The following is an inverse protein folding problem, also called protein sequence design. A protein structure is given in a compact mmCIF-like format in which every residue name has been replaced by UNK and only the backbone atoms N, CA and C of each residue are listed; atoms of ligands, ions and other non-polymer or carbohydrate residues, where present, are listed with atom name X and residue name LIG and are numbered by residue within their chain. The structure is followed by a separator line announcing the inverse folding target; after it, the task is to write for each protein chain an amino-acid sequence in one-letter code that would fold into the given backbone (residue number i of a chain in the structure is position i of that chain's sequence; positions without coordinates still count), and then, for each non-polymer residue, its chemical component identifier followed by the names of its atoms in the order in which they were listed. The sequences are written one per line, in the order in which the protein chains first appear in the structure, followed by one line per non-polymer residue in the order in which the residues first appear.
data_IF_669094331048
#
_entry.id   IF_669094331048
#
_cell.length_a   1.000
_cell.length_b   1.000
_cell.length_c   1.000
_cell.angle_alpha   90.00
_cell.angle_beta   90.00
_cell.angle_gamma   90.00
#
_symmetry.space_group_name_H-M   'P 1'
#
loop_
_entity.id
_entity.type
_entity.pdbx_description
1 polymer ?
#
# COMPACT_ATOMS: atom_id res chain seq x y z
N UNK A 1 -4.19 -31.69 -20.64
CA UNK A 1 -3.24 -30.63 -20.44
C UNK A 1 -2.61 -30.87 -19.00
N UNK A 2 -1.60 -30.46 -18.88
CA UNK A 2 -0.56 -30.51 -17.63
C UNK A 2 -0.77 -29.10 -17.01
N UNK A 3 -0.46 -28.99 -15.48
CA UNK A 3 -0.99 -27.65 -15.05
C UNK A 3 0.41 -26.97 -15.46
N UNK A 4 1.61 -27.78 -15.78
CA UNK A 4 2.77 -26.74 -16.30
C UNK A 4 2.47 -26.23 -18.40
N UNK A 5 1.35 -26.80 -18.96
CA UNK A 5 0.79 -26.13 -20.04
C UNK A 5 -0.32 -25.25 -19.34
N UNK A 6 -1.21 -25.34 -18.55
CA UNK A 6 -1.81 -24.60 -17.94
C UNK A 6 -1.23 -23.06 -17.57
N UNK A 7 -0.31 -23.46 -17.00
CA UNK A 7 0.30 -22.07 -16.75
C UNK A 7 1.40 -20.92 -17.81
N UNK A 8 1.80 -21.76 -19.04
CA UNK A 8 2.47 -21.08 -19.81
C UNK A 8 0.88 -20.43 -20.64
N UNK A 9 0.12 -21.17 -20.77
CA UNK A 9 -1.03 -20.57 -21.66
C UNK A 9 -1.92 -18.59 -20.89
N UNK A 10 -1.67 -19.18 -19.41
CA UNK A 10 -2.13 -18.17 -18.65
C UNK A 10 -1.35 -16.77 -18.61
N UNK A 11 0.18 -17.44 -18.61
CA UNK A 11 0.89 -16.39 -18.28
C UNK A 11 1.26 -15.59 -19.83
N UNK A 12 0.88 -16.17 -20.93
CA UNK A 12 0.90 -15.58 -22.29
C UNK A 12 -0.18 -14.66 -22.70
N UNK A 13 -1.71 -14.92 -21.91
CA UNK A 13 -2.57 -14.04 -21.80
C UNK A 13 -2.30 -12.82 -20.77
N UNK A 14 -1.44 -13.07 -19.64
CA UNK A 14 -1.13 -11.86 -18.73
C UNK A 14 -0.16 -10.94 -19.32
N UNK A 15 0.78 -11.55 -19.69
CA UNK A 15 1.76 -10.53 -20.84
C UNK A 15 0.85 -9.57 -21.69
N UNK A 16 -0.08 -9.98 -22.55
CA UNK A 16 -0.67 -9.39 -23.39
C UNK A 16 -2.02 -8.17 -22.64
N UNK A 17 -2.32 -8.74 -21.71
CA UNK A 17 -3.57 -8.26 -20.97
C UNK A 17 -3.33 -7.39 -19.87
N UNK A 18 -2.22 -7.63 -19.01
CA UNK A 18 -1.59 -7.13 -17.65
C UNK A 18 -0.84 -6.36 -17.78
N UNK A 19 -0.52 -5.20 -16.57
CA UNK A 19 0.77 -4.14 -16.84
C UNK A 19 1.89 -5.25 -16.18
N UNK A 20 3.35 -5.08 -16.66
CA UNK A 20 4.30 -5.75 -15.97
C UNK A 20 4.56 -6.00 -14.74
N UNK A 21 4.13 -5.16 -14.14
CA UNK A 21 4.24 -5.98 -12.20
C UNK A 21 3.20 -6.97 -12.06
N UNK A 22 2.07 -6.62 -12.54
CA UNK A 22 1.16 -7.94 -12.58
C UNK A 22 1.65 -9.00 -13.10
N UNK A 23 2.42 -9.10 -13.97
CA UNK A 23 3.09 -10.60 -14.46
C UNK A 23 4.25 -11.18 -13.80
N UNK A 24 5.42 -9.73 -13.67
CA UNK A 24 6.33 -10.25 -12.17
C UNK A 24 5.60 -10.48 -10.99
N UNK A 25 4.34 -10.43 -10.29
CA UNK A 25 3.54 -10.58 -9.33
C UNK A 25 3.55 -11.74 -9.59
N UNK A 26 2.94 -12.54 -10.34
CA UNK A 26 2.40 -14.20 -10.65
C UNK A 26 3.79 -14.80 -10.74
N UNK A 27 5.02 -14.65 -11.24
CA UNK A 27 5.98 -15.48 -11.18
C UNK A 27 6.60 -16.30 -10.48
N UNK A 28 6.24 -15.60 -8.99
CA UNK A 28 6.98 -16.32 -7.41
C UNK A 28 5.62 -17.49 -7.26
N UNK A 29 4.35 -17.32 -7.46
CA UNK A 29 3.71 -18.53 -7.64
C UNK A 29 3.49 -19.55 -8.64
N UNK A 30 3.97 -19.11 -9.99
CA UNK A 30 3.80 -19.94 -10.79
C UNK A 30 5.17 -21.25 -10.60
N UNK A 31 6.35 -20.34 -9.98
CA UNK A 31 7.15 -21.25 -9.54
C UNK A 31 7.12 -22.17 -8.83
N UNK A 32 6.75 -22.22 -7.54
CA UNK A 32 5.74 -22.89 -6.71
C UNK A 32 4.88 -23.96 -7.47
N UNK A 33 3.86 -23.75 -8.41
CA UNK A 33 2.92 -24.16 -8.83
C UNK A 33 3.43 -25.18 -10.20
N UNK A 34 4.33 -24.77 -10.79
CA UNK A 34 5.33 -25.77 -11.53
C UNK A 34 6.11 -26.64 -10.66
N UNK A 35 6.70 -26.13 -9.62
CA UNK A 35 7.77 -27.13 -8.59
C UNK A 35 7.00 -28.36 -8.60
N UNK A 36 5.64 -28.23 -7.95
CA UNK A 36 4.98 -29.21 -6.90
C UNK A 36 3.52 -29.81 -7.98
N UNK A 37 3.58 -29.01 -8.83
CA UNK A 37 1.77 -29.47 -9.45
C UNK A 37 2.19 -29.58 -11.09
N UNK A 38 3.54 -29.38 -11.83
CA UNK A 38 3.51 -29.19 -13.00
C UNK A 38 3.42 -30.37 -13.93
N UNK A 39 3.58 -31.77 -12.92
CA UNK A 39 3.64 -33.13 -14.02
C UNK A 39 1.63 -33.50 -13.37
N UNK A 40 1.19 -32.92 -12.71
CA UNK A 40 -0.03 -32.95 -12.62
C UNK A 40 -1.10 -32.91 -13.97
N UNK A 41 -2.07 -33.51 -14.29
CA UNK A 41 -3.13 -32.96 -15.30
C UNK A 41 -4.01 -31.98 -14.42
N UNK A 42 -5.00 -31.32 -15.70
CA UNK A 42 -6.00 -30.82 -14.87
C UNK A 42 -7.39 -31.81 -14.35
N UNK A 43 -7.23 -32.57 -14.93
CA UNK A 43 -8.21 -33.73 -14.04
C UNK A 43 -7.72 -34.34 -13.06
N UNK A 44 -6.36 -34.48 -12.55
CA UNK A 44 -5.85 -35.07 -11.14
C UNK A 44 -6.17 -33.61 -10.16
N UNK A 45 -6.86 -32.64 -10.58
CA UNK A 45 -6.51 -31.14 -9.77
C UNK A 45 -8.06 -31.18 -8.75
N UNK A 46 -8.14 -32.64 -8.16
CA UNK A 46 -9.44 -32.33 -6.58
C UNK A 46 -8.73 -31.78 -5.90
N UNK A 47 -10.07 -32.10 -4.61
CA UNK A 47 -9.62 -31.63 -3.38
C UNK A 47 -8.90 -32.37 -2.89
N UNK A 48 -8.17 -33.60 -2.73
CA UNK A 48 -6.95 -33.86 -2.23
C UNK A 48 -5.74 -34.07 -2.54
N UNK A 49 -5.71 -33.71 -4.38
CA UNK A 49 -4.21 -33.07 -4.35
C UNK A 49 -4.03 -31.45 -4.25
N UNK A 50 -5.11 -30.66 -4.26
CA UNK A 50 -5.23 -29.24 -3.27
C UNK A 50 -4.46 -29.89 -2.03
N UNK A 51 -5.31 -30.51 -1.01
CA UNK A 51 -4.59 -30.79 0.59
C UNK A 51 -3.41 -30.94 0.26
N UNK A 52 -2.95 -32.03 -0.37
CA UNK A 52 -1.60 -32.60 -0.80
C UNK A 52 -0.56 -31.49 -1.18
N UNK A 53 -1.04 -30.37 -2.10
CA UNK A 53 -0.11 -29.15 -2.61
C UNK A 53 -0.12 -28.45 -0.68
N UNK A 54 -1.17 -27.76 -0.31
CA UNK A 54 -1.02 -26.91 0.99
C UNK A 54 -0.14 -27.88 1.87
N UNK A 55 0.03 -29.18 1.92
CA UNK A 55 0.77 -30.17 3.19
C UNK A 55 1.88 -29.33 2.30
N UNK A 56 1.95 -30.04 1.48
CA UNK A 56 3.74 -29.70 0.89
C UNK A 56 4.52 -29.00 0.38
N UNK A 57 3.27 -27.56 0.26
CA UNK A 57 3.82 -26.25 0.98
C UNK A 57 4.38 -25.89 2.33
N UNK A 58 3.64 -26.79 3.19
CA UNK A 58 4.10 -26.14 4.65
C UNK A 58 5.40 -27.07 5.12
N UNK A 59 4.87 -28.27 4.32
CA UNK A 59 6.96 -29.01 4.86
C UNK A 59 7.95 -28.38 3.95
N UNK A 60 7.78 -27.84 2.82
CA UNK A 60 9.04 -27.39 1.83
C UNK A 60 9.56 -26.15 2.56
N UNK A 61 8.52 -25.31 3.24
CA UNK A 61 8.67 -24.05 3.70
C UNK A 61 7.58 -23.59 4.70
N UNK A 62 8.33 -23.67 6.16
CA UNK A 62 7.81 -23.77 6.88
C UNK A 62 7.42 -22.52 7.96
N UNK A 63 8.59 -21.68 7.45
CA UNK A 63 8.35 -20.07 7.30
C UNK A 63 7.16 -19.62 6.60
N UNK A 64 6.34 -19.97 5.98
CA UNK A 64 5.21 -19.40 4.79
C UNK A 64 4.08 -19.04 5.72
N UNK A 65 3.67 -17.99 6.09
CA UNK A 65 2.07 -17.78 6.17
C UNK A 65 1.05 -18.39 6.10
N UNK A 66 0.03 -18.78 6.80
CA UNK A 66 -1.15 -18.93 6.07
C UNK A 66 -1.78 -17.91 4.97
N UNK A 67 -1.37 -16.67 5.00
CA UNK A 67 -1.40 -15.58 4.47
C UNK A 67 -1.20 -15.74 3.00
N UNK A 68 0.18 -16.06 2.77
CA UNK A 68 1.02 -16.61 1.30
C UNK A 68 0.42 -17.61 1.07
N UNK A 69 0.36 -18.64 1.63
CA UNK A 69 -0.30 -19.83 0.99
C UNK A 69 -1.62 -19.92 0.38
N UNK A 70 -2.22 -18.85 0.81
CA UNK A 70 -3.85 -18.46 0.36
C UNK A 70 -3.85 -17.69 -0.41
N UNK A 71 -2.52 -16.52 -0.85
CA UNK A 71 -2.45 -16.16 -2.05
C UNK A 71 -2.12 -17.08 -3.22
N UNK A 72 -1.30 -18.30 -2.80
CA UNK A 72 -0.57 -19.31 -3.64
C UNK A 72 -1.58 -19.91 -4.66
N UNK A 73 -2.97 -20.14 -3.55
CA UNK A 73 -3.76 -21.12 -3.61
C UNK A 73 -5.06 -19.58 -4.88
N UNK A 74 -5.07 -18.33 -4.38
CA UNK A 74 -6.00 -17.87 -5.14
C UNK A 74 -5.19 -17.86 -6.86
N UNK A 75 -3.87 -17.56 -6.77
CA UNK A 75 -3.09 -17.58 -8.06
C UNK A 75 -3.41 -18.94 -8.84
N UNK A 76 -3.51 -20.41 -8.20
CA UNK A 76 -3.64 -21.09 -8.57
C UNK A 76 -5.21 -21.24 -9.34
N UNK A 77 -6.00 -20.62 -8.60
CA UNK A 77 -7.68 -20.96 -9.15
C UNK A 77 -7.86 -19.92 -10.18
N UNK A 78 -6.94 -18.89 -10.05
CA UNK A 78 -7.08 -17.68 -11.24
C UNK A 78 -6.43 -18.80 -12.49
N UNK A 79 -5.31 -19.07 -12.15
CA UNK A 79 -4.90 -19.94 -13.24
C UNK A 79 -5.07 -20.99 -14.12
N UNK A 80 -6.52 -21.90 -13.43
CA UNK A 80 -6.96 -22.94 -13.67
C UNK A 80 -8.02 -21.93 -14.45
N UNK A 81 -8.76 -21.62 -13.71
CA UNK A 81 -10.10 -20.73 -14.28
C UNK A 81 -9.62 -19.71 -16.08
N UNK A 82 -8.38 -18.93 -16.02
CA UNK A 82 -8.43 -18.59 -17.15
C UNK A 82 -7.68 -19.13 -18.36
N UNK A 83 -6.64 -20.37 -17.86
CA UNK A 83 -5.61 -20.63 -18.54
C UNK A 83 -6.45 -22.30 -19.52
N UNK A 84 -7.22 -22.80 -18.47
CA UNK A 84 -7.46 -24.12 -18.96
C UNK A 84 -9.51 -23.70 -18.91
N UNK A 85 -10.33 -22.90 -18.39
CA UNK A 85 -11.47 -22.71 -18.09
C UNK A 85 -12.59 -23.58 -16.74
N UNK A 86 -11.34 -24.20 -16.40
CA UNK A 86 -11.61 -25.34 -15.11
C UNK A 86 -11.83 -24.35 -13.75
N UNK A 87 -12.63 -24.32 -13.31
CA UNK A 87 -12.95 -23.65 -12.27
C UNK A 87 -12.73 -24.72 -10.99
N UNK A 88 -11.79 -24.63 -9.96
CA UNK A 88 -11.57 -25.01 -8.97
C UNK A 88 -12.47 -24.61 -7.89
N UNK A 89 -12.76 -25.40 -6.71
CA UNK A 89 -12.86 -24.79 -5.18
C UNK A 89 -11.71 -24.92 -4.22
N UNK A 90 -11.66 -24.18 -3.65
CA UNK A 90 -10.35 -23.91 -2.84
C UNK A 90 -10.75 -23.32 -1.30
N UNK A 91 -10.73 -24.32 -0.41
CA UNK A 91 -10.83 -23.64 0.92
C UNK A 91 -9.30 -22.99 1.47
N UNK A 92 -10.23 -21.69 2.16
CA UNK A 92 -8.86 -21.00 2.57
C UNK A 92 -8.42 -21.27 4.09
N UNK A 93 -7.41 -21.35 4.30
CA UNK A 93 -6.61 -21.61 5.67
C UNK A 93 -7.25 -20.38 6.68
N UNK A 94 -7.40 -20.50 7.64
CA UNK A 94 -7.24 -19.73 8.67
C UNK A 94 -6.15 -18.94 8.78
N UNK A 95 -6.57 -17.36 8.95
CA UNK A 95 -5.61 -16.17 8.66
C UNK A 95 -5.82 -15.52 10.62
N UNK A 96 -4.51 -15.42 11.08
CA UNK A 96 -4.83 -14.86 12.23
C UNK A 96 -4.92 -12.87 11.98
N UNK A 97 -5.97 -12.50 12.48
CA UNK A 97 -6.17 -10.94 12.22
C UNK A 97 -5.07 -10.51 13.00
N UNK A 98 -4.17 -10.39 12.72
CA UNK A 98 -2.64 -9.32 12.95
C UNK A 98 -3.30 -7.84 12.74
N UNK A 99 -3.26 -7.31 14.09
CA UNK A 99 -3.10 -5.87 14.39
C UNK A 99 -2.29 -5.32 13.50
N UNK A 100 -2.33 -4.21 12.97
CA UNK A 100 -1.66 -3.52 11.99
C UNK A 100 -0.53 -2.44 13.07
N UNK A 101 0.44 -2.68 13.19
CA UNK A 101 1.19 -2.24 14.40
C UNK A 101 1.05 -0.46 13.54
N UNK A 102 0.61 0.28 14.22
CA UNK A 102 1.12 1.73 13.84
C UNK A 102 2.24 1.90 14.25
N UNK A 103 2.88 3.36 13.45
CA UNK A 103 4.14 4.23 14.12
C UNK A 103 3.60 4.95 15.11
N UNK A 104 4.51 4.81 16.42
CA UNK A 104 4.14 5.40 17.48
C UNK A 104 4.51 7.31 17.34
N UNK A 105 3.88 7.73 17.88
CA UNK A 105 3.78 9.41 17.97
C UNK A 105 5.38 9.89 18.41
N UNK A 106 5.63 8.99 18.99
CA UNK A 106 7.15 9.31 19.52
C UNK A 106 8.10 9.17 18.75
N UNK A 107 8.12 8.10 17.81
CA UNK A 107 8.90 8.25 16.66
C UNK A 107 8.47 8.91 15.72
N UNK A 108 7.41 9.12 14.87
CA UNK A 108 7.28 10.51 14.36
C UNK A 108 7.35 11.55 14.59
N UNK A 109 7.71 11.75 16.00
CA UNK A 109 8.13 13.21 16.42
C UNK A 109 9.88 13.26 16.12
N UNK A 110 10.26 12.03 16.67
CA UNK A 110 11.42 11.80 16.36
C UNK A 110 12.21 11.88 14.65
N UNK A 111 11.57 11.48 13.83
CA UNK A 111 11.39 11.48 12.52
C UNK A 111 11.73 12.86 11.80
N UNK A 112 10.23 13.27 12.38
CA UNK A 112 10.27 14.61 11.67
C UNK A 112 11.25 15.87 12.11
N UNK A 113 12.07 15.98 13.36
CA UNK A 113 12.74 16.41 14.20
C UNK A 113 14.22 16.58 13.44
N UNK A 114 14.41 14.99 13.58
CA UNK A 114 15.44 14.49 12.84
C UNK A 114 16.15 15.22 11.27
N UNK A 115 14.33 14.89 10.47
CA UNK A 115 14.51 16.00 9.08
C UNK A 115 14.86 17.42 8.92
N UNK A 116 13.78 17.97 9.98
CA UNK A 116 13.93 19.56 10.68
C UNK A 116 15.13 20.21 10.55
N UNK A 117 16.59 19.21 11.71
CA UNK A 117 17.40 20.09 12.19
C UNK A 117 18.20 20.52 11.01
N UNK A 118 17.88 19.89 9.56
CA UNK A 118 19.29 19.84 8.31
C UNK A 118 17.94 20.52 7.07
N UNK A 119 16.90 21.10 7.31
CA UNK A 119 15.47 21.01 6.46
C UNK A 119 16.55 22.31 4.92
N UNK A 120 16.97 22.96 5.71
CA UNK A 120 18.08 24.26 4.64
C UNK A 120 18.63 22.70 3.53
N UNK A 121 18.90 22.22 3.52
CA UNK A 121 19.32 21.10 2.35
C UNK A 121 18.57 20.47 1.51
N UNK A 122 18.43 20.42 0.39
CA UNK A 122 17.03 20.17 -0.49
C UNK A 122 16.89 18.78 -0.34
N UNK A 123 17.97 18.25 -0.27
CA UNK A 123 17.70 17.23 -0.07
C UNK A 123 16.71 16.51 1.42
N UNK A 124 16.69 17.01 2.57
CA UNK A 124 16.20 17.08 3.69
C UNK A 124 15.03 17.61 3.50
N UNK A 125 14.87 18.57 2.90
CA UNK A 125 13.40 19.48 2.44
C UNK A 125 12.69 18.58 2.02
N UNK A 126 13.28 17.88 0.51
CA UNK A 126 12.73 17.06 -0.04
C UNK A 126 12.03 15.59 1.21
N UNK A 127 12.38 14.85 1.49
CA UNK A 127 12.60 13.86 2.43
C UNK A 127 11.38 14.39 3.70
N UNK A 128 12.11 15.07 4.02
CA UNK A 128 10.78 16.01 5.56
C UNK A 128 9.60 16.12 4.79
N UNK A 129 9.09 16.96 3.52
CA UNK A 129 7.95 17.14 2.81
C UNK A 129 7.28 15.75 2.50
N UNK A 130 8.09 14.36 1.76
CA UNK A 130 7.12 13.42 1.92
C UNK A 130 6.80 12.58 2.87
N UNK A 131 7.61 12.68 3.90
CA UNK A 131 6.97 12.13 5.27
C UNK A 131 5.79 12.96 6.10
N UNK A 132 5.69 14.57 5.76
CA UNK A 132 4.68 15.00 6.31
C UNK A 132 3.47 14.93 5.16
N UNK A 133 3.67 15.00 4.15
CA UNK A 133 2.77 14.50 2.92
C UNK A 133 1.94 13.31 3.37
N UNK A 134 2.70 12.49 3.25
CA UNK A 134 2.04 10.58 3.47
C UNK A 134 1.69 10.82 5.10
N UNK A 135 1.91 11.37 6.28
CA UNK A 135 1.13 11.37 7.03
C UNK A 135 0.15 12.08 7.30
N UNK A 136 -0.29 13.91 6.79
CA UNK A 136 -1.38 14.62 6.09
C UNK A 136 -2.06 13.91 5.37
N UNK A 137 -2.09 13.08 4.38
CA UNK A 137 -2.66 12.48 3.53
C UNK A 137 -3.44 11.21 3.10
N UNK A 138 -2.32 10.40 3.58
CA UNK A 138 -2.44 9.04 3.68
C UNK A 138 -2.40 8.57 2.02
N UNK A 139 -1.44 8.95 1.20
CA UNK A 139 -1.45 8.53 0.23
C UNK A 139 -0.53 7.46 0.01
N UNK A 140 -0.88 6.46 -1.38
CA UNK A 140 -0.14 5.18 -1.53
C UNK A 140 0.95 5.62 -1.86
N UNK A 141 2.10 4.76 -2.29
CA UNK A 141 3.43 5.29 -2.41
C UNK A 141 3.47 5.55 -4.00
N UNK A 142 2.83 4.82 -5.26
CA UNK A 142 3.12 5.43 -6.26
C UNK A 142 1.97 6.46 -6.96
N UNK A 143 1.02 6.44 -6.12
CA UNK A 143 0.83 8.38 -5.57
C UNK A 143 1.42 9.07 -5.45
N UNK A 144 2.10 9.04 -4.61
CA UNK A 144 3.04 10.37 -4.22
C UNK A 144 4.40 10.11 -5.24
N UNK A 145 4.84 9.32 -5.90
CA UNK A 145 5.95 9.25 -6.58
C UNK A 145 4.89 9.85 -8.21
N UNK A 146 4.14 9.95 -8.69
CA UNK A 146 3.55 10.23 -9.39
C UNK A 146 2.41 11.84 -9.47
N UNK A 147 2.85 12.44 -7.79
CA UNK A 147 2.38 13.66 -7.92
C UNK A 147 3.18 15.01 -8.98
N UNK A 148 2.47 15.55 -9.35
CA UNK A 148 2.73 16.66 -10.28
C UNK A 148 2.57 18.08 -9.70
N UNK A 149 3.34 18.93 -9.50
CA UNK A 149 3.22 20.79 -8.71
C UNK A 149 1.64 20.92 -8.78
N UNK A 150 1.51 20.72 -10.18
CA UNK A 150 -0.63 21.17 -10.37
C UNK A 150 -1.10 20.99 -9.97
N UNK A 151 -1.15 19.29 -9.14
CA UNK A 151 -1.86 19.08 -8.89
C UNK A 151 -2.10 19.81 -7.11
N UNK A 152 -1.24 20.41 -6.75
CA UNK A 152 -1.31 21.45 -5.00
C UNK A 152 -1.85 22.45 -5.59
N UNK A 153 -3.05 23.03 -4.77
CA UNK A 153 -3.74 23.84 -4.58
C UNK A 153 -3.79 24.62 -3.41
N UNK A 154 -2.70 25.84 -2.82
CA UNK A 154 -1.78 26.30 -2.24
C UNK A 154 -3.21 27.39 -1.27
N UNK A 155 -4.80 27.60 -2.16
CA UNK A 155 -5.48 28.68 -1.73
C UNK A 155 -6.73 27.67 -1.06
N UNK A 156 -6.82 26.40 -1.13
CA UNK A 156 -7.77 25.31 -0.63
C UNK A 156 -6.65 24.32 0.21
N UNK A 157 -5.82 24.34 0.12
CA UNK A 157 -4.58 23.31 0.61
C UNK A 157 -4.85 21.95 0.61
N UNK A 158 -5.41 21.69 -0.73
CA UNK A 158 -5.19 20.47 -1.05
C UNK A 158 -4.06 19.85 -2.27
N UNK A 159 -4.55 18.81 -2.54
CA UNK A 159 -3.98 17.64 -3.98
C UNK A 159 -4.65 17.29 -4.12
N UNK A 160 -4.95 17.13 -5.80
CA UNK A 160 -5.87 16.26 -6.06
C UNK A 160 -4.59 14.86 -6.91
N UNK A 161 -4.93 14.03 -6.71
CA UNK A 161 -4.72 12.59 -6.64
C UNK A 161 -5.62 11.79 -7.81
N UNK A 162 -4.77 11.34 -8.83
CA UNK A 162 -5.36 10.76 -9.74
C UNK A 162 -5.07 9.43 -9.58
N UNK A 163 -6.33 8.50 -9.58
CA UNK A 163 -6.18 7.11 -9.53
C UNK A 163 -5.62 6.41 -10.30
N UNK A 164 -4.94 5.79 -10.75
CA UNK A 164 -4.17 5.06 -11.43
C UNK A 164 -5.35 3.80 -12.36
N UNK A 165 -5.96 3.13 -11.28
CA UNK A 165 -6.86 2.07 -12.36
C UNK A 165 -8.23 2.35 -12.62
N UNK A 166 -8.53 3.85 -12.39
CA UNK A 166 -10.00 3.92 -12.49
C UNK A 166 -10.45 5.43 -13.06
N UNK A 167 -9.37 6.06 -13.62
CA UNK A 167 -8.93 7.38 -14.16
C UNK A 167 -10.32 8.87 -13.19
N UNK A 168 -10.19 7.86 -12.15
CA UNK A 168 -11.02 8.71 -11.46
C UNK A 168 -10.05 10.04 -10.29
N UNK A 169 -10.50 10.72 -9.82
CA UNK A 169 -9.75 11.81 -9.37
C UNK A 169 -10.30 11.69 -7.33
N UNK A 170 -9.17 11.84 -6.59
CA UNK A 170 -9.52 12.79 -5.07
C UNK A 170 -8.85 13.19 -4.90
N UNK A 171 -9.59 14.19 -3.97
CA UNK A 171 -8.79 15.00 -3.19
C UNK A 171 -8.46 15.03 -2.06
N UNK A 172 -7.00 15.24 -1.69
CA UNK A 172 -6.39 14.71 0.06
C UNK A 172 -5.92 16.84 0.28
N UNK A 173 -5.98 16.40 1.46
CA UNK A 173 -5.65 18.30 2.20
C UNK A 173 -3.95 17.66 3.17
N UNK A 174 -3.65 18.90 2.84
CA UNK A 174 -2.20 18.95 3.51
C UNK A 174 -2.72 20.45 4.81
N UNK A 175 -2.25 20.35 6.00
CA UNK A 175 -1.71 21.43 7.10
C UNK A 175 -1.18 22.52 6.58
N UNK A 176 -1.66 23.79 7.22
CA UNK A 176 -1.05 25.24 6.95
C UNK A 176 0.14 25.12 7.22
N UNK A 177 0.77 24.56 8.32
CA UNK A 177 2.08 24.49 8.81
C UNK A 177 3.26 23.75 7.27
N UNK A 178 2.53 23.11 6.67
CA UNK A 178 2.93 22.61 5.94
C UNK A 178 3.19 23.67 4.04
N UNK A 179 2.11 24.07 4.56
CA UNK A 179 2.05 25.68 2.97
C UNK A 179 3.55 25.64 2.62
N UNK A 180 4.06 26.87 3.65
CA UNK A 180 4.79 27.31 3.16
C UNK A 180 6.37 26.46 3.15
N UNK A 181 6.88 25.47 3.25
CA UNK A 181 8.03 24.57 3.21
C UNK A 181 7.58 23.90 1.83
N UNK A 182 6.19 23.39 1.46
CA UNK A 182 6.00 23.11 0.21
C UNK A 182 6.06 24.13 -0.86
N UNK A 183 5.65 25.53 -0.48
CA UNK A 183 5.67 26.44 -1.38
C UNK A 183 7.39 26.49 -1.83
N UNK A 184 8.71 26.42 -1.03
CA UNK A 184 9.70 26.81 -0.79
C UNK A 184 10.45 25.72 -1.72
N UNK A 185 9.49 24.37 -1.44
CA UNK A 185 10.21 23.12 -2.54
C UNK A 185 9.78 23.46 -3.76
N UNK A 186 8.72 23.85 -4.16
CA UNK A 186 8.22 23.58 -5.33
C UNK A 186 8.81 25.27 -6.17
N UNK A 187 9.55 25.99 -5.78
CA UNK A 187 9.91 27.29 -6.17
C UNK A 187 11.58 26.76 -6.40
N UNK A 188 12.15 25.65 -6.03
CA UNK A 188 13.76 25.50 -6.15
C UNK A 188 13.71 25.31 -7.60
N UNK A 189 12.95 24.54 -8.06
CA UNK A 189 13.19 24.01 -9.59
C UNK A 189 11.71 23.67 -10.55
N UNK A 190 11.34 25.04 -10.67
CA UNK A 190 9.63 25.65 -11.16
C UNK A 190 9.63 24.43 -12.99
N UNK A 191 10.91 24.47 -13.27
CA UNK A 191 10.83 23.39 -15.22
C UNK A 191 10.53 22.34 -14.64
N UNK A 192 10.85 21.49 -13.46
CA UNK A 192 10.53 19.99 -12.79
C UNK A 192 9.20 19.79 -13.10
N UNK A 193 8.23 19.09 -13.42
CA UNK A 193 6.54 19.12 -13.29
C UNK A 193 6.30 18.35 -12.27
N UNK A 194 6.81 17.19 -12.01
CA UNK A 194 6.90 16.11 -10.83
C UNK A 194 7.42 17.02 -9.10
N UNK A 195 6.21 16.68 -8.41
CA UNK A 195 6.35 16.99 -6.68
C UNK A 195 8.12 16.84 -6.29
N UNK A 196 7.74 15.71 -6.25
CA UNK A 196 8.91 14.96 -5.72
C UNK A 196 9.91 14.51 -6.65
N UNK A 197 11.07 14.35 -7.04
CA UNK A 197 12.23 13.95 -7.63
C UNK A 197 13.18 14.05 -7.28
N UNK A 198 14.55 13.50 -7.95
CA UNK A 198 15.88 12.83 -7.79
C UNK A 198 16.34 14.36 -7.89
N UNK A 199 17.46 14.89 -7.05
CA UNK A 199 17.26 16.33 -7.28
C UNK A 199 19.09 16.61 -7.90
N UNK A 200 19.56 15.20 -8.34
CA UNK A 200 20.82 15.09 -9.64
C UNK A 200 20.18 14.80 -10.96
N UNK A 201 19.31 13.94 -11.00
CA UNK A 201 19.13 13.29 -12.67
C UNK A 201 17.47 14.59 -12.87
N UNK A 202 16.81 15.22 -11.58
CA UNK A 202 15.62 15.65 -12.26
C UNK A 202 14.59 14.53 -12.96
N UNK A 203 14.77 13.65 -12.42
CA UNK A 203 13.58 12.64 -12.97
C UNK A 203 12.64 12.46 -11.97
N UNK A 204 11.49 11.79 -11.70
CA UNK A 204 10.92 11.21 -11.22
C UNK A 204 11.25 10.31 -10.13
N UNK A 205 10.62 10.56 -8.53
CA UNK A 205 11.60 9.69 -7.60
C UNK A 205 10.88 8.04 -7.95
N UNK A 206 11.63 6.76 -7.27
CA UNK A 206 10.74 5.37 -8.03
C UNK A 206 10.77 5.09 -6.21
N UNK A 207 10.15 3.65 -6.43
CA UNK A 207 9.74 3.08 -5.18
C UNK A 207 10.82 2.84 -4.39
N UNK A 208 11.94 2.37 -5.26
CA UNK A 208 13.22 1.89 -4.57
C UNK A 208 14.11 2.98 -3.47
N UNK A 209 13.88 4.15 -4.33
CA UNK A 209 14.61 5.40 -3.72
C UNK A 209 13.53 6.25 -2.88
N UNK A 210 11.99 5.69 -2.33
CA UNK A 210 11.53 5.83 -1.31
C UNK A 210 11.38 5.14 -0.05
N UNK A 211 11.89 3.85 -1.13
CA UNK A 211 12.66 2.65 0.08
C UNK A 211 13.95 3.03 0.72
N UNK A 212 14.69 3.52 0.39
CA UNK A 212 15.74 3.87 0.75
C UNK A 212 16.11 4.84 1.25
N UNK A 213 15.24 5.98 1.18
CA UNK A 213 14.95 7.24 2.37
C UNK A 213 14.63 6.48 3.40
N UNK A 214 13.46 5.80 3.55
CA UNK A 214 12.80 5.36 4.90
C UNK A 214 14.05 4.35 5.41
N UNK A 215 14.92 3.58 4.90
CA UNK A 215 16.20 2.77 5.55
C UNK A 215 17.09 3.43 6.02
N UNK A 216 17.27 4.55 5.19
CA UNK A 216 18.61 5.63 5.61
C UNK A 216 17.78 6.28 7.11
N UNK A 217 16.86 6.69 6.68
CA UNK A 217 16.22 7.09 7.71
C UNK A 217 16.23 6.34 9.27
N UNK A 218 15.93 5.23 9.32
CA UNK A 218 15.65 4.03 10.68
C UNK A 218 17.60 4.28 11.10
N UNK A 219 18.43 3.84 9.61
CA UNK A 219 19.61 3.75 10.10
C UNK A 219 20.42 5.13 10.77
N UNK A 220 20.06 5.81 10.51
CA UNK A 220 20.30 7.71 10.93
C UNK A 220 19.89 8.03 12.08
N UNK A 221 18.59 7.64 12.79
CA UNK A 221 17.72 7.78 14.03
C UNK A 221 17.65 6.70 14.80
N UNK A 222 18.33 5.41 14.16
CA UNK A 222 18.65 4.44 15.28
C UNK A 222 16.78 4.10 15.64
N UNK A 223 16.14 3.96 14.67
CA UNK A 223 14.57 3.99 14.91
C UNK A 223 14.36 2.27 14.79
N UNK A 224 14.06 1.52 15.67
CA UNK A 224 13.70 -0.22 15.19
C UNK A 224 12.45 -0.67 14.38
N UNK A 225 11.15 0.43 14.28
CA UNK A 225 10.52 0.59 14.21
C UNK A 225 10.07 0.22 12.23
N UNK A 226 9.08 -0.53 12.00
CA UNK A 226 8.71 -0.43 10.40
C UNK A 226 8.53 0.80 10.13
N UNK A 227 8.66 1.49 9.25
CA UNK A 227 8.26 2.62 8.73
C UNK A 227 8.22 2.97 7.16
N UNK A 228 7.55 1.91 6.49
CA UNK A 228 7.41 2.02 5.13
C UNK A 228 6.37 2.99 4.92
N UNK A 229 5.84 3.08 3.97
CA UNK A 229 5.16 3.87 2.91
C UNK A 229 3.51 3.74 3.62
N UNK A 230 3.42 2.51 3.75
CA UNK A 230 2.35 1.53 3.74
C UNK A 230 1.51 1.66 5.66
N UNK A 231 2.76 1.83 6.25
CA UNK A 231 2.01 1.99 7.73
C UNK A 231 2.00 3.24 7.43
N UNK A 232 3.05 4.57 7.10
CA UNK A 232 2.33 5.38 7.35
C UNK A 232 0.63 6.09 6.94
N UNK A 233 0.56 5.70 5.63
CA UNK A 233 -1.06 5.26 5.46
C UNK A 233 -1.83 4.76 6.65
N UNK A 234 -1.34 3.57 7.24
CA UNK A 234 -2.60 2.84 8.27
C UNK A 234 -2.39 4.25 9.35
N UNK A 235 -1.24 4.80 9.20
CA UNK A 235 -0.84 5.60 10.64
C UNK A 235 -1.79 6.34 10.25
N UNK A 236 -2.27 7.26 9.24
CA UNK A 236 -2.43 8.16 8.91
C UNK A 236 -4.06 8.16 9.32
N UNK A 237 -4.69 6.66 8.89
CA UNK A 237 -6.20 6.48 8.52
C UNK A 237 -6.39 5.93 9.83
N UNK A 238 -6.02 5.99 10.57
CA UNK A 238 -6.06 5.35 12.22
C UNK A 238 -6.20 6.62 12.74
N UNK A 239 -5.41 7.55 12.84
CA UNK A 239 -5.21 8.98 13.62
C UNK A 239 -6.65 9.68 13.03
N UNK A 240 -6.70 9.74 12.11
CA UNK A 240 -7.87 10.32 11.50
C UNK A 240 -9.30 10.52 11.98
N UNK A 241 -9.53 8.59 12.29
CA UNK A 241 -10.64 8.08 13.22
C UNK A 241 -10.83 8.52 14.70
N UNK A 242 -9.34 8.38 15.10
CA UNK A 242 -9.07 8.83 16.70
C UNK A 242 -9.33 10.19 16.84
N UNK A 243 -9.08 10.98 16.16
CA UNK A 243 -9.46 12.66 16.26
C UNK A 243 -11.12 12.80 15.84
N UNK A 244 -11.53 11.83 15.84
CA UNK A 244 -12.98 12.13 15.20
C UNK A 244 -13.59 12.14 13.65
N UNK A 245 -13.16 11.76 13.00
CA UNK A 245 -12.95 11.66 11.42
C UNK A 245 -14.24 10.57 11.42
N UNK A 246 -14.93 10.54 10.35
CA UNK A 246 -16.02 9.80 10.10
C UNK A 246 -15.13 9.03 8.99
N UNK A 247 -15.61 7.27 8.53
CA UNK A 247 -15.74 6.53 8.16
C UNK A 247 -15.61 6.85 6.56
N UNK A 248 -16.85 7.48 6.16
CA UNK A 248 -16.75 7.87 4.93
C UNK A 248 -15.91 8.68 4.17
N UNK A 249 -15.72 9.85 4.99
CA UNK A 249 -14.42 10.70 4.95
C UNK A 249 -13.55 10.20 4.80
N UNK A 250 -12.89 9.24 5.59
CA UNK A 250 -11.83 8.47 5.53
C UNK A 250 -11.81 7.97 4.40
N UNK A 251 -13.13 6.84 3.38
CA UNK A 251 -13.03 6.13 2.69
C UNK A 251 -12.35 6.85 1.16
N UNK A 252 -13.04 7.89 1.11
CA UNK A 252 -13.27 8.79 0.20
C UNK A 252 -11.35 9.68 0.52
N UNK A 253 -10.86 10.29 1.44
CA UNK A 253 -9.85 10.52 1.29
C UNK A 253 -8.66 9.44 0.74
N UNK A 254 -8.99 8.48 1.22
CA UNK A 254 -7.95 6.33 1.06
C UNK A 254 -8.24 6.63 -0.49
N UNK A 255 -9.42 6.66 -1.17
CA UNK A 255 -9.67 5.95 -2.66
C UNK A 255 -10.02 4.43 -2.26
N UNK A 256 -10.71 4.54 -1.74
CA UNK A 256 -11.13 2.99 -1.48
C UNK A 256 -12.22 2.67 -2.41
N UNK A 257 -12.38 1.90 -3.00
CA UNK A 257 -13.59 1.62 -3.97
C UNK A 257 -15.04 1.01 -3.26
N UNK A 258 -14.42 0.48 -2.21
CA UNK A 258 -15.20 -0.64 -1.22
C UNK A 258 -15.51 -0.15 -0.13
N UNK A 259 -16.23 -0.16 0.84
CA UNK A 259 -16.17 0.11 2.18
C UNK A 259 -15.79 -0.59 3.38
N UNK A 260 -15.49 -1.93 3.08
CA UNK A 260 -15.17 -2.96 3.81
C UNK A 260 -13.50 -2.69 3.81
N UNK A 261 -12.61 -2.12 2.98
CA UNK A 261 -11.26 -1.58 2.90
C UNK A 261 -11.24 -0.75 4.27
N UNK A 262 -11.59 0.34 4.45
CA UNK A 262 -11.79 0.77 5.48
C UNK A 262 -12.10 0.28 6.78
N UNK A 263 -12.98 -0.11 6.74
CA UNK A 263 -13.90 -0.99 7.59
C UNK A 263 -12.66 -1.42 8.81
N UNK A 264 -11.86 -2.23 7.80
CA UNK A 264 -10.81 -2.91 8.90
C UNK A 264 -10.17 -1.98 9.74
N UNK A 265 -10.36 -0.31 9.57
CA UNK A 265 -9.54 0.75 10.67
C UNK A 265 -10.66 0.88 12.09
N UNK A 266 -12.27 -0.26 11.46
CA UNK A 266 -13.40 0.69 12.85
C UNK A 266 -12.29 0.10 14.24
N UNK A 267 -12.00 -1.07 14.27
CA UNK A 267 -11.93 -1.93 15.12
C UNK A 267 -10.87 -1.09 15.95
N UNK A 268 -10.22 -0.17 15.34
CA UNK A 268 -9.19 0.27 16.42
C UNK A 268 -9.77 1.41 17.38
N UNK A 269 -11.50 1.77 17.12
CA UNK A 269 -11.99 2.81 17.15
C UNK A 269 -12.77 2.51 18.96
N UNK A 270 -13.15 1.02 18.44
CA UNK A 270 -13.87 0.42 19.72
C UNK A 270 -14.08 1.15 21.18
N UNK A 271 -13.12 1.49 21.47
CA UNK A 271 -12.43 2.02 22.87
C UNK A 271 -12.78 3.51 23.29
N UNK A 272 -13.73 4.51 22.28
CA UNK A 272 -13.94 5.45 22.22
C UNK A 272 -15.69 5.78 22.13
N UNK A 273 -16.67 4.14 21.83
CA UNK A 273 -17.88 4.56 21.69
C UNK A 273 -18.59 6.10 22.33
N UNK A 274 -18.68 5.96 23.99
CA UNK A 274 -18.79 6.79 25.03
C UNK A 274 -18.48 7.91 24.92
N UNK A 275 -17.31 8.24 24.52
CA UNK A 275 -16.80 9.65 23.95
C UNK A 275 -17.04 10.06 23.10
N UNK A 276 -17.49 9.50 21.84
CA UNK A 276 -17.97 9.84 20.22
C UNK A 276 -19.41 9.77 20.65
N UNK A 277 -19.85 9.25 21.05
CA UNK A 277 -21.70 9.50 21.75
C UNK A 277 -21.60 10.97 22.76
N UNK A 278 -20.33 11.32 23.77
CA UNK A 278 -20.79 12.54 24.08
C UNK A 278 -20.15 13.69 23.38
N UNK A 279 -19.00 13.65 22.62
CA UNK A 279 -18.69 14.84 21.79
C UNK A 279 -20.03 15.12 20.60
N UNK A 280 -20.73 14.37 20.33
CA UNK A 280 -21.74 14.45 19.41
C UNK A 280 -22.97 14.93 19.98
N UNK A 281 -23.70 14.39 21.08
CA UNK A 281 -25.29 14.86 21.65
C UNK A 281 -24.88 15.76 22.43
N UNK A 282 -23.47 16.12 23.00
CA UNK A 282 -23.33 17.34 23.75
C UNK A 282 -23.44 18.77 23.20
N UNK A 283 -23.05 18.34 21.46
CA UNK A 283 -23.06 19.70 21.05
C UNK A 283 -24.69 20.95 20.90
N UNK A 284 -24.89 21.42 21.10
CA UNK A 284 -26.19 22.57 21.14
C UNK A 284 -26.94 22.43 19.80
N UNK A 285 -27.81 22.05 20.08
CA UNK A 285 -28.89 21.79 18.67
C UNK A 285 -28.89 23.38 18.01
#
# INVERSE_FOLDING_TARGET
MTIHQVIEKFQRRLIITKRPATVQYYQFYFSLMRKYLGHLTIRDMDEDAMLNFIVTLKQHHPKMKNITINKVLSALKTTLKYGANHPINITRLSESKTLIPLIPASTIHHILDALKKNIHRPTQLRNYLIVKILLETGLRMNELIHLQKHNVDFNTQTIVVEMTKTHAHRIVCFLEETQETLQTWIGMHPSVPELFYNLKTKKPMTSASIESLFYQLKKRTGIQDNITPHKWRHTFATNFLRKGGDLETLRMLLGHTNLKTTQKYLHLNQHDIRKTYQAIMNKPI
#
